data_IF_242797034788
#
_entry.id   IF_242797034788
#
_cell.length_a   1.000
_cell.length_b   1.000
_cell.length_c   1.000
_cell.angle_alpha   90.00
_cell.angle_beta   90.00
_cell.angle_gamma   90.00
#
_symmetry.space_group_name_H-M   'P 1'
#
loop_
_entity.id
_entity.type
_entity.pdbx_description
1 polymer ?
#
# COMPACT_ATOMS: atom_id res chain seq x y z
N UNK A 1 -13.33 -40.77 -21.75
CA UNK A 1 -12.82 -39.67 -21.79
C UNK A 1 -14.05 -38.79 -22.23
N UNK A 2 -14.69 -38.10 -21.25
CA UNK A 2 -15.49 -37.05 -21.27
C UNK A 2 -15.61 -35.84 -21.70
N UNK A 3 -16.07 -35.39 -22.87
CA UNK A 3 -15.94 -34.16 -23.43
C UNK A 3 -16.66 -33.25 -22.26
N UNK A 4 -15.90 -32.69 -21.85
CA UNK A 4 -16.27 -31.37 -21.23
C UNK A 4 -16.97 -30.44 -22.21
N UNK A 5 -18.21 -30.24 -22.48
CA UNK A 5 -19.03 -29.68 -22.85
C UNK A 5 -18.64 -27.99 -22.36
N UNK A 6 -18.07 -27.13 -23.03
CA UNK A 6 -18.04 -26.34 -23.56
C UNK A 6 -18.97 -24.90 -23.01
N UNK A 7 -18.85 -24.28 -22.13
CA UNK A 7 -19.82 -24.00 -21.45
C UNK A 7 -20.61 -22.73 -22.18
N UNK A 8 -21.92 -23.13 -22.53
CA UNK A 8 -21.76 -21.91 -23.90
C UNK A 8 -23.40 -21.05 -23.54
N UNK A 9 -22.05 -19.65 -23.15
CA UNK A 9 -23.34 -18.87 -22.71
C UNK A 9 -22.57 -17.29 -22.93
N UNK A 10 -22.78 -16.14 -22.16
CA UNK A 10 -22.12 -15.07 -22.98
C UNK A 10 -21.15 -14.60 -21.72
N UNK A 11 -20.28 -15.27 -21.05
CA UNK A 11 -19.29 -15.66 -20.59
C UNK A 11 -18.17 -16.50 -21.68
N UNK A 12 -18.71 -17.08 -22.46
CA UNK A 12 -18.09 -18.35 -22.69
C UNK A 12 -16.73 -17.80 -23.28
N UNK A 13 -16.90 -16.35 -23.53
CA UNK A 13 -15.55 -15.83 -24.06
C UNK A 13 -15.31 -14.67 -23.38
N UNK A 14 -14.58 -14.08 -22.46
CA UNK A 14 -14.76 -12.94 -21.95
C UNK A 14 -13.76 -11.91 -22.44
N UNK A 15 -13.33 -12.39 -23.71
CA UNK A 15 -12.43 -11.20 -24.13
C UNK A 15 -13.40 -10.64 -25.46
N UNK A 16 -14.69 -11.21 -26.03
CA UNK A 16 -15.69 -10.77 -26.57
C UNK A 16 -15.78 -9.23 -26.27
N UNK A 17 -16.00 -8.29 -27.25
CA UNK A 17 -16.31 -6.90 -27.12
C UNK A 17 -17.56 -6.47 -26.37
N UNK A 18 -18.35 -7.49 -26.90
CA UNK A 18 -19.99 -7.56 -26.02
C UNK A 18 -19.69 -7.86 -24.48
N UNK A 19 -18.80 -9.10 -24.39
CA UNK A 19 -18.86 -9.45 -23.09
C UNK A 19 -18.54 -8.45 -22.31
N UNK A 20 -17.23 -7.99 -22.78
CA UNK A 20 -16.78 -6.93 -22.15
C UNK A 20 -17.49 -5.71 -21.77
N UNK A 21 -17.79 -5.03 -22.62
CA UNK A 21 -19.21 -4.14 -22.45
C UNK A 21 -20.04 -4.35 -21.49
N UNK A 22 -20.46 -5.67 -21.39
CA UNK A 22 -21.86 -6.09 -20.38
C UNK A 22 -21.08 -6.21 -18.87
N UNK A 23 -19.76 -6.61 -18.89
CA UNK A 23 -19.04 -7.32 -17.65
C UNK A 23 -18.90 -5.61 -17.47
N UNK A 24 -18.66 -4.29 -17.94
CA UNK A 24 -18.11 -3.22 -17.60
C UNK A 24 -19.44 -2.53 -17.08
N UNK A 25 -20.80 -3.16 -17.67
CA UNK A 25 -22.04 -2.16 -17.39
C UNK A 25 -22.35 -2.72 -16.09
N UNK A 26 -21.93 -3.68 -16.47
CA UNK A 26 -22.51 -4.99 -15.02
C UNK A 26 -21.66 -4.51 -13.82
N UNK A 27 -20.36 -4.48 -13.94
CA UNK A 27 -19.60 -3.95 -12.69
C UNK A 27 -20.30 -2.52 -11.90
N UNK A 28 -20.23 -1.37 -12.63
CA UNK A 28 -21.29 -0.37 -12.21
C UNK A 28 -21.94 -0.25 -11.69
N UNK A 29 -23.30 -1.07 -12.46
CA UNK A 29 -24.41 -0.90 -11.72
C UNK A 29 -24.15 -1.83 -10.20
N UNK A 30 -23.60 -2.85 -10.47
CA UNK A 30 -23.46 -3.87 -9.12
C UNK A 30 -22.92 -2.77 -8.14
N UNK A 31 -21.58 -2.60 -8.48
CA UNK A 31 -21.02 -1.12 -7.48
C UNK A 31 -22.06 -0.25 -7.25
N UNK A 32 -22.64 0.44 -7.88
CA UNK A 32 -23.77 1.49 -7.51
C UNK A 32 -24.64 0.84 -6.57
N UNK A 33 -25.38 -0.13 -7.34
CA UNK A 33 -26.32 -0.75 -6.18
C UNK A 33 -25.34 -1.20 -4.61
N UNK A 34 -24.67 -1.90 -4.28
CA UNK A 34 -23.74 -2.36 -3.28
C UNK A 34 -23.52 -0.58 -2.84
N UNK A 35 -23.51 0.70 -3.08
CA UNK A 35 -23.06 1.76 -2.48
C UNK A 35 -24.77 2.11 -2.13
N UNK A 36 -25.58 2.30 -2.36
CA UNK A 36 -27.06 2.33 -2.40
C UNK A 36 -27.40 1.51 -1.22
N UNK A 37 -27.07 0.13 -1.49
CA UNK A 37 -27.46 -0.72 -0.39
C UNK A 37 -26.77 -0.30 1.14
N UNK A 38 -25.49 -0.04 1.00
CA UNK A 38 -25.24 -0.19 2.08
C UNK A 38 -25.40 1.43 2.58
N UNK A 39 -25.58 2.25 2.31
CA UNK A 39 -26.12 3.80 2.74
C UNK A 39 -27.54 3.11 3.28
N UNK A 40 -28.11 2.57 2.27
CA UNK A 40 -29.42 1.75 2.78
C UNK A 40 -29.31 1.30 4.52
N UNK A 41 -28.69 0.49 4.52
CA UNK A 41 -27.75 -0.37 5.55
C UNK A 41 -27.66 0.65 7.03
N UNK A 42 -26.63 1.73 6.73
CA UNK A 42 -26.49 2.42 7.20
C UNK A 42 -27.33 3.91 8.04
N UNK A 43 -28.56 3.88 7.06
CA UNK A 43 -29.33 5.21 7.40
C UNK A 43 -30.51 4.05 8.46
N UNK A 44 -30.79 2.98 8.02
CA UNK A 44 -32.22 2.91 8.74
C UNK A 44 -32.24 1.36 9.49
N UNK A 45 -30.52 0.89 9.55
CA UNK A 45 -30.70 -0.78 10.36
C UNK A 45 -29.62 -0.26 10.91
N UNK A 46 -27.80 -0.09 10.73
CA UNK A 46 -27.69 -0.31 11.71
C UNK A 46 -27.14 1.35 11.81
N UNK A 47 -26.63 1.51 12.92
CA UNK A 47 -25.33 2.82 13.35
C UNK A 47 -24.01 2.75 13.23
N UNK A 48 -23.70 2.83 12.24
CA UNK A 48 -21.84 2.94 11.77
C UNK A 48 -21.54 4.17 10.90
N UNK A 49 -20.17 4.06 11.11
CA UNK A 49 -19.73 4.98 10.43
C UNK A 49 -19.54 4.59 8.86
N UNK A 50 -20.37 5.50 8.23
CA UNK A 50 -20.30 4.78 6.85
C UNK A 50 -19.82 5.67 5.92
N UNK A 51 -18.76 4.87 5.44
CA UNK A 51 -18.02 5.28 4.23
C UNK A 51 -18.61 6.42 3.28
N UNK A 52 -18.00 7.41 2.70
CA UNK A 52 -19.00 8.27 1.41
C UNK A 52 -19.17 6.75 0.36
N UNK A 53 -18.12 6.62 -0.30
CA UNK A 53 -17.31 5.85 -1.44
C UNK A 53 -17.37 4.05 -1.02
N UNK A 54 -18.69 3.38 -0.27
CA UNK A 54 -18.29 2.07 -0.55
C UNK A 54 -18.85 1.45 -1.92
N UNK A 55 -17.78 -0.14 -1.95
CA UNK A 55 -16.75 -0.43 -1.83
C UNK A 55 -15.41 0.54 -2.37
N UNK A 56 -15.24 1.81 -2.66
CA UNK A 56 -13.84 2.25 -3.08
C UNK A 56 -13.61 3.42 -1.95
N UNK A 57 -12.62 3.20 -1.30
CA UNK A 57 -12.16 4.02 -0.22
C UNK A 57 -12.34 5.27 -0.18
N UNK A 58 -11.31 5.50 -1.68
CA UNK A 58 -11.03 7.01 -1.74
C UNK A 58 -11.66 7.01 -3.50
N UNK A 59 -12.62 8.05 -4.20
CA UNK A 59 -12.97 7.85 -5.51
C UNK A 59 -13.55 9.09 -5.56
N UNK A 60 -13.07 10.08 -6.10
CA UNK A 60 -13.65 11.79 -6.77
C UNK A 60 -13.69 11.78 -8.45
N UNK A 61 -14.80 12.02 -8.46
CA UNK A 61 -15.12 12.29 -9.90
C UNK A 61 -14.45 13.94 -9.96
N UNK A 62 -13.62 14.08 -11.28
CA UNK A 62 -13.47 15.58 -11.70
C UNK A 62 -14.34 16.29 -12.73
N UNK A 63 -15.35 16.03 -11.91
CA UNK A 63 -16.69 16.94 -12.35
C UNK A 63 -16.75 18.35 -11.37
N UNK A 64 -16.62 19.63 -12.57
CA UNK A 64 -16.87 21.02 -11.99
C UNK A 64 -17.73 21.30 -10.75
N UNK A 65 -18.09 21.85 -9.78
CA UNK A 65 -16.46 23.28 -10.15
C UNK A 65 -15.99 22.38 -8.65
N UNK A 66 -15.70 21.02 -8.37
CA UNK A 66 -15.56 21.16 -7.18
C UNK A 66 -13.87 20.38 -7.58
N UNK A 67 -13.39 19.68 -8.61
CA UNK A 67 -12.45 19.15 -8.54
C UNK A 67 -12.23 19.26 -10.21
N UNK A 68 -11.28 20.13 -10.69
CA UNK A 68 -10.74 20.98 -12.04
C UNK A 68 -10.50 20.17 -12.64
N UNK A 69 -11.53 20.86 -13.88
CA UNK A 69 -11.27 19.86 -15.30
C UNK A 69 -10.04 19.15 -15.43
N UNK A 70 -10.15 18.13 -16.60
CA UNK A 70 -8.91 17.20 -16.90
C UNK A 70 -8.57 18.44 -18.16
N UNK A 71 -7.39 18.77 -18.04
CA UNK A 71 -6.97 19.70 -19.14
C UNK A 71 -6.80 19.07 -20.31
N UNK A 72 -5.69 19.81 -21.34
CA UNK A 72 -5.66 19.02 -22.46
C UNK A 72 -4.11 17.73 -22.27
N UNK A 73 -3.55 18.28 -21.58
CA UNK A 73 -2.13 17.72 -20.66
C UNK A 73 -2.73 16.34 -20.45
N UNK A 74 -3.68 16.50 -19.02
CA UNK A 74 -4.30 15.28 -18.87
C UNK A 74 -4.86 14.24 -19.92
N UNK A 75 -5.50 14.71 -20.67
CA UNK A 75 -6.01 14.22 -21.55
C UNK A 75 -5.05 13.77 -22.70
N UNK A 76 -3.80 13.68 -23.19
CA UNK A 76 -2.85 13.38 -23.46
C UNK A 76 -2.20 12.30 -22.65
N UNK A 77 -1.81 12.84 -21.36
CA UNK A 77 -1.30 11.32 -20.62
C UNK A 77 -1.97 10.61 -20.27
N UNK A 78 -3.29 10.46 -20.21
CA UNK A 78 -4.13 9.31 -20.29
C UNK A 78 -4.02 8.77 -21.88
N UNK A 79 -4.49 9.49 -22.85
CA UNK A 79 -4.02 8.64 -24.14
C UNK A 79 -2.77 8.05 -24.30
N UNK A 80 -1.18 8.49 -24.02
CA UNK A 80 -0.12 7.94 -24.17
C UNK A 80 -0.42 6.57 -23.51
N UNK A 81 -0.83 7.10 -21.92
CA UNK A 81 -0.25 5.92 -21.18
C UNK A 81 -1.79 4.78 -21.65
N UNK A 82 -2.65 4.38 -21.85
CA UNK A 82 -3.70 4.02 -22.96
C UNK A 82 -3.28 3.30 -24.14
N UNK A 83 -2.18 4.50 -25.23
CA UNK A 83 -1.54 3.51 -26.06
C UNK A 83 -0.42 2.56 -25.38
N UNK A 84 0.47 2.82 -24.56
CA UNK A 84 1.41 2.54 -23.97
C UNK A 84 0.81 0.91 -23.91
N UNK A 85 0.24 1.25 -22.65
CA UNK A 85 -1.06 -0.68 -22.13
C UNK A 85 -1.20 -1.30 -23.51
N UNK A 86 -1.75 -1.02 -24.24
CA UNK A 86 -2.24 -1.34 -25.52
C UNK A 86 -0.64 -1.91 -25.95
N UNK A 87 0.03 -1.12 -26.57
CA UNK A 87 1.56 -1.62 -27.49
C UNK A 87 2.07 -2.63 -26.10
N UNK A 88 2.05 -2.68 -24.73
CA UNK A 88 2.58 -3.29 -23.66
C UNK A 88 2.14 -5.02 -24.36
N UNK A 89 0.81 -4.78 -24.24
CA UNK A 89 -0.04 -6.15 -24.41
C UNK A 89 0.75 -6.98 -25.70
N UNK A 90 0.90 -6.37 -26.99
CA UNK A 90 1.02 -7.15 -27.85
C UNK A 90 2.97 -7.15 -27.33
N UNK A 91 3.36 -6.30 -27.15
CA UNK A 91 4.83 -6.62 -27.28
C UNK A 91 5.49 -7.94 -25.73
N UNK A 92 4.40 -8.10 -24.77
CA UNK A 92 4.82 -8.81 -23.73
C UNK A 92 4.47 -9.81 -24.54
N UNK A 93 3.04 -10.18 -24.93
CA UNK A 93 2.28 -11.50 -25.28
C UNK A 93 3.66 -12.19 -26.21
N UNK A 94 4.14 -11.29 -27.51
CA UNK A 94 5.36 -12.08 -28.34
C UNK A 94 6.54 -12.41 -27.46
N UNK A 95 6.88 -11.57 -26.13
CA UNK A 95 8.24 -11.99 -25.66
C UNK A 95 8.46 -12.63 -24.60
N UNK A 96 6.63 -13.40 -24.42
CA UNK A 96 6.25 -14.36 -23.60
C UNK A 96 6.22 -14.27 -22.09
N UNK A 97 6.30 -12.49 -21.52
CA UNK A 97 5.82 -11.94 -20.56
C UNK A 97 7.62 -12.33 -19.86
N UNK A 98 8.46 -12.00 -20.46
CA UNK A 98 9.99 -12.02 -19.66
C UNK A 98 10.05 -10.90 -18.44
N UNK A 99 10.51 -11.28 -17.31
CA UNK A 99 10.48 -10.20 -15.82
C UNK A 99 10.74 -8.85 -16.44
N UNK A 100 11.83 -8.47 -16.95
CA UNK A 100 12.71 -7.59 -17.38
C UNK A 100 11.41 -6.70 -17.81
N UNK A 101 10.77 -7.20 -19.12
CA UNK A 101 10.00 -6.54 -19.65
C UNK A 101 8.65 -5.76 -18.84
N UNK A 102 8.59 -6.81 -17.85
CA UNK A 102 6.90 -6.76 -16.93
C UNK A 102 7.46 -5.77 -15.93
N UNK A 103 8.79 -5.52 -15.45
CA UNK A 103 9.36 -4.00 -14.52
C UNK A 103 9.31 -3.18 -15.31
N UNK A 104 10.24 -3.32 -16.22
CA UNK A 104 10.03 -1.91 -17.12
C UNK A 104 8.39 -1.34 -17.53
N UNK A 105 7.64 -2.23 -17.94
CA UNK A 105 6.37 -1.73 -18.46
C UNK A 105 5.33 -1.56 -17.15
N UNK A 106 5.60 -2.08 -15.96
CA UNK A 106 4.97 -1.84 -14.69
C UNK A 106 5.40 -0.22 -14.47
N UNK A 107 6.83 -0.02 -14.44
CA UNK A 107 6.99 1.14 -13.81
C UNK A 107 5.86 2.34 -14.38
N UNK A 108 6.65 1.91 -16.31
CA UNK A 108 6.26 2.99 -17.19
C UNK A 108 4.17 3.03 -16.66
N UNK A 109 3.53 1.92 -16.61
CA UNK A 109 1.87 2.28 -16.41
C UNK A 109 1.62 2.04 -15.20
N UNK A 110 2.31 2.37 -14.20
CA UNK A 110 1.99 3.04 -12.86
C UNK A 110 2.31 4.58 -12.51
N UNK A 111 3.51 5.11 -13.40
CA UNK A 111 3.53 6.05 -13.13
C UNK A 111 2.97 7.19 -14.13
N UNK A 112 2.55 6.68 -15.17
CA UNK A 112 1.34 6.57 -16.57
C UNK A 112 0.24 7.54 -15.68
N UNK A 113 0.09 6.56 -14.72
CA UNK A 113 -1.81 6.02 -14.50
C UNK A 113 -1.70 7.17 -13.51
N UNK A 114 -0.68 7.63 -12.93
CA UNK A 114 -0.61 8.12 -11.84
C UNK A 114 -0.44 9.84 -12.32
N UNK A 115 0.21 10.30 -13.32
CA UNK A 115 0.54 11.83 -13.77
C UNK A 115 -0.42 12.15 -14.56
N UNK A 116 -2.01 11.11 -14.82
CA UNK A 116 -2.82 10.92 -15.27
C UNK A 116 -3.52 12.49 -14.33
N UNK A 117 -3.27 12.67 -13.01
CA UNK A 117 -3.66 12.85 -11.95
C UNK A 117 -3.19 14.17 -11.93
N UNK A 118 -1.73 14.82 -12.65
CA UNK A 118 -1.02 15.62 -13.14
C UNK A 118 0.10 15.74 -11.43
N UNK A 119 1.27 16.11 -12.22
CA UNK A 119 2.29 15.78 -11.29
C UNK A 119 2.54 16.37 -9.96
N UNK A 120 2.00 17.39 -9.47
CA UNK A 120 1.59 17.63 -8.04
C UNK A 120 0.54 16.50 -7.08
N UNK A 121 -0.35 16.12 -7.59
CA UNK A 121 -1.27 15.14 -7.32
C UNK A 121 -0.68 13.60 -7.33
N UNK A 122 0.03 13.61 -8.26
CA UNK A 122 0.85 12.34 -9.16
C UNK A 122 1.84 12.07 -8.04
N UNK A 123 2.23 13.07 -7.67
CA UNK A 123 3.86 12.52 -7.15
C UNK A 123 3.85 13.32 -5.77
N UNK A 124 3.69 14.40 -6.02
CA UNK A 124 4.48 15.73 -4.91
C UNK A 124 3.51 15.06 -3.99
N UNK A 125 1.84 15.48 -4.22
CA UNK A 125 1.27 15.44 -2.75
C UNK A 125 1.67 13.74 -1.76
N UNK A 126 1.24 12.85 -2.39
CA UNK A 126 1.54 11.20 -1.62
C UNK A 126 3.16 11.36 -1.18
N UNK A 127 3.82 12.33 -1.17
CA UNK A 127 5.15 12.05 -0.30
C UNK A 127 5.06 13.55 0.73
N UNK A 128 4.58 15.30 0.16
CA UNK A 128 5.25 15.83 1.20
C UNK A 128 3.37 16.06 1.63
N UNK A 129 2.52 15.72 1.48
CA UNK A 129 1.01 16.49 1.29
C UNK A 129 0.88 17.39 0.90
N UNK A 130 -0.17 17.98 0.76
CA UNK A 130 -0.84 19.77 0.45
C UNK A 130 -1.76 20.15 0.98
N UNK A 131 -2.09 21.31 1.40
CA UNK A 131 -3.29 21.41 2.29
C UNK A 131 -3.48 21.19 3.46
N UNK A 132 -4.83 20.37 3.31
CA UNK A 132 -5.38 19.52 5.33
C UNK A 132 -4.64 18.11 4.87
N UNK A 133 -4.23 17.82 3.77
CA UNK A 133 -3.79 16.35 3.52
C UNK A 133 -2.59 16.63 3.81
N UNK A 134 -1.85 16.69 5.12
CA UNK A 134 -0.33 16.54 5.05
C UNK A 134 0.26 15.21 5.08
N UNK A 135 0.81 14.42 4.84
CA UNK A 135 1.80 13.41 4.84
C UNK A 135 2.59 13.25 5.49
N UNK A 136 2.38 12.13 6.61
CA UNK A 136 2.87 12.66 8.18
C UNK A 136 4.41 11.96 7.97
N UNK A 137 5.13 11.00 7.20
CA UNK A 137 6.46 10.56 7.18
C UNK A 137 7.19 11.76 6.87
N UNK A 138 6.93 12.30 5.93
CA UNK A 138 8.15 13.62 4.61
C UNK A 138 8.20 14.94 6.38
N UNK A 139 7.20 14.95 6.47
CA UNK A 139 6.98 16.36 7.12
C UNK A 139 7.57 16.05 8.85
N UNK A 140 7.06 14.91 9.74
CA UNK A 140 8.29 14.16 10.52
C UNK A 140 10.05 14.45 10.03
N UNK A 141 10.42 13.62 8.67
CA UNK A 141 11.39 13.58 8.48
C UNK A 141 12.13 14.93 8.30
N UNK A 142 11.51 15.83 7.84
CA UNK A 142 12.18 17.21 7.52
C UNK A 142 12.42 17.59 9.13
N UNK A 143 11.86 17.20 10.06
CA UNK A 143 12.09 17.70 11.49
C UNK A 143 13.46 17.02 12.10
N UNK A 144 13.93 15.79 11.51
CA UNK A 144 14.82 15.59 11.86
C UNK A 144 16.04 16.07 12.10
N UNK A 145 16.78 16.87 13.50
CA UNK A 145 17.70 17.49 13.39
C UNK A 145 19.25 16.21 13.27
N UNK A 146 19.11 15.28 14.51
CA UNK A 146 20.04 14.27 14.51
C UNK A 146 19.63 12.51 14.58
N UNK A 147 19.94 11.72 13.69
CA UNK A 147 18.90 10.34 13.40
C UNK A 147 19.05 9.64 14.41
N UNK A 148 20.70 9.95 15.13
CA UNK A 148 20.87 9.65 16.46
C UNK A 148 20.19 9.66 17.66
N UNK A 149 19.64 10.40 18.02
CA UNK A 149 18.87 11.32 18.84
C UNK A 149 17.66 10.97 18.72
N UNK A 150 17.07 11.09 17.34
CA UNK A 150 15.65 10.44 16.50
C UNK A 150 15.24 9.21 17.17
N UNK A 151 16.50 8.29 16.89
CA UNK A 151 16.44 6.73 17.24
C UNK A 151 16.56 6.23 18.63
N UNK A 152 17.04 7.27 19.53
CA UNK A 152 17.32 6.73 20.50
C UNK A 152 16.48 7.08 21.72
N UNK A 153 15.65 8.36 21.54
CA UNK A 153 14.10 8.76 22.12
C UNK A 153 13.05 8.62 21.52
N UNK A 154 13.17 7.63 20.24
CA UNK A 154 11.34 7.51 19.69
C UNK A 154 10.80 7.54 20.15
N UNK A 155 11.31 6.34 21.83
CA UNK A 155 9.49 6.03 21.74
C UNK A 155 9.35 7.39 22.72
N UNK A 156 9.89 8.11 23.17
CA UNK A 156 9.40 9.30 23.75
C UNK A 156 8.45 10.28 22.63
N UNK A 157 9.48 10.57 21.73
CA UNK A 157 8.93 11.63 20.45
C UNK A 157 7.78 10.36 19.48
N UNK A 158 7.40 9.41 19.64
CA UNK A 158 6.72 8.95 19.06
C UNK A 158 4.86 8.96 19.31
N UNK A 159 4.40 9.38 20.31
CA UNK A 159 3.27 10.18 20.49
C UNK A 159 2.87 11.48 19.61
N UNK A 160 4.30 12.20 20.05
CA UNK A 160 4.37 13.45 19.26
C UNK A 160 4.37 13.67 17.61
N UNK A 161 4.77 12.85 17.11
CA UNK A 161 4.78 12.34 15.65
C UNK A 161 3.55 12.55 14.62
N UNK A 162 3.06 12.67 14.10
CA UNK A 162 1.89 12.59 13.05
C UNK A 162 0.98 11.35 12.92
N UNK A 163 0.03 11.55 12.62
CA UNK A 163 -1.02 10.11 12.75
C UNK A 163 -0.48 8.49 12.79
N UNK A 164 0.41 8.34 11.51
CA UNK A 164 0.47 7.84 10.61
C UNK A 164 2.26 7.36 10.83
N UNK A 165 2.99 8.30 10.82
CA UNK A 165 4.53 8.47 11.85
C UNK A 165 4.37 7.31 13.24
N UNK A 166 3.74 8.16 14.15
CA UNK A 166 3.55 7.30 15.66
C UNK A 166 3.12 5.63 15.39
N UNK A 167 2.47 5.44 14.67
CA UNK A 167 2.10 3.80 14.64
C UNK A 167 3.05 3.46 13.87
N UNK A 168 4.20 3.80 13.53
CA UNK A 168 4.79 2.78 12.61
C UNK A 168 6.01 2.88 13.67
N UNK A 169 7.44 2.07 12.93
CA UNK A 169 9.05 2.31 13.70
C UNK A 169 9.26 3.49 13.40
N UNK A 170 10.94 3.86 13.33
CA UNK A 170 11.23 5.02 12.85
C UNK A 170 11.85 4.70 11.50
N UNK A 171 11.94 3.14 11.45
CA UNK A 171 12.37 3.07 9.64
C UNK A 171 11.44 3.98 8.79
N UNK A 172 9.93 3.92 9.06
CA UNK A 172 9.21 4.64 7.74
C UNK A 172 9.63 6.26 8.26
N UNK A 173 9.87 6.70 8.91
CA UNK A 173 10.00 8.21 9.01
C UNK A 173 11.57 8.34 8.58
N UNK A 174 13.10 7.46 8.90
CA UNK A 174 14.14 7.58 8.44
C UNK A 174 14.30 7.41 6.85
N UNK A 175 13.12 6.74 5.91
CA UNK A 175 13.31 6.30 4.96
C UNK A 175 13.11 7.72 3.90
N UNK A 176 12.48 8.19 4.55
CA UNK A 176 11.80 10.12 3.96
C UNK A 176 12.80 10.56 4.09
N UNK A 177 13.46 10.64 5.12
CA UNK A 177 15.11 12.07 5.79
C UNK A 177 15.79 11.56 4.79
N UNK A 178 16.30 10.20 4.89
CA UNK A 178 17.44 9.99 3.57
C UNK A 178 17.07 10.32 2.31
N UNK A 179 15.59 10.24 1.68
CA UNK A 179 15.57 9.93 0.63
C UNK A 179 15.39 11.63 0.18
N UNK A 180 15.11 12.58 1.30
CA UNK A 180 15.12 13.80 1.13
C UNK A 180 16.33 14.48 1.25
N UNK A 181 17.43 14.32 1.81
CA UNK A 181 18.86 14.39 1.43
C UNK A 181 19.25 14.08 0.39
N UNK A 182 19.04 12.85 -0.17
CA UNK A 182 19.47 12.71 -1.80
C UNK A 182 18.66 13.47 -2.92
N UNK A 183 17.62 13.47 -3.33
CA UNK A 183 16.56 13.99 -4.31
C UNK A 183 16.36 15.52 -3.85
N UNK A 184 16.10 15.93 -2.70
CA UNK A 184 15.17 17.01 -2.20
C UNK A 184 13.73 17.38 -2.73
N UNK A 185 13.38 16.99 -3.70
CA UNK A 185 12.63 17.03 -4.20
C UNK A 185 11.25 15.91 -3.96
N UNK A 186 10.51 16.01 -3.26
CA UNK A 186 9.57 15.16 -2.73
C UNK A 186 8.52 14.16 -4.44
N UNK A 187 8.22 14.81 -5.05
CA UNK A 187 8.40 13.73 -6.55
C UNK A 187 9.13 12.94 -6.97
N UNK A 188 10.39 13.53 -6.22
CA UNK A 188 11.75 12.09 -6.90
C UNK A 188 11.57 11.12 -6.16
N UNK A 189 11.71 11.52 -4.76
CA UNK A 189 11.06 10.33 -3.98
C UNK A 189 9.66 9.44 -3.92
N UNK A 190 8.67 10.27 -4.13
CA UNK A 190 7.71 9.51 -4.60
C UNK A 190 7.90 8.18 -5.97
N UNK A 191 8.44 8.96 -6.65
CA UNK A 191 9.16 7.87 -8.29
C UNK A 191 9.92 6.86 -7.75
N UNK A 192 10.94 7.02 -6.77
CA UNK A 192 11.89 6.12 -6.14
C UNK A 192 11.20 5.73 -5.50
N UNK A 193 10.15 5.92 -4.63
CA UNK A 193 9.82 4.37 -3.92
C UNK A 193 8.63 3.68 -4.34
N UNK A 194 8.32 4.13 -6.02
CA UNK A 194 7.13 3.50 -6.90
C UNK A 194 8.33 1.83 -7.46
N UNK A 195 9.59 2.72 -8.44
CA UNK A 195 10.16 1.92 -8.86
C UNK A 195 11.04 0.63 -7.88
N UNK A 196 11.19 1.27 -6.57
CA UNK A 196 11.45 -0.04 -5.50
C UNK A 196 10.56 -0.60 -5.31
N UNK A 197 9.22 -0.23 -5.29
CA UNK A 197 8.27 -1.50 -5.10
C UNK A 197 8.07 -1.81 -6.19
N UNK A 198 7.97 -1.81 -7.27
CA UNK A 198 7.66 -2.48 -8.52
C UNK A 198 9.15 -3.59 -8.47
N UNK A 199 10.51 -3.10 -8.07
CA UNK A 199 11.58 -4.02 -8.29
C UNK A 199 10.83 -5.11 -7.11
N UNK A 200 10.97 -4.98 -6.24
CA UNK A 200 11.14 -5.96 -5.11
C UNK A 200 9.37 -6.48 -5.00
N UNK A 201 8.07 -6.26 -5.19
CA UNK A 201 7.02 -7.03 -5.76
C UNK A 201 6.85 -7.75 -6.68
N UNK A 202 7.44 -7.11 -7.83
CA UNK A 202 7.28 -7.81 -9.00
C UNK A 202 8.18 -9.27 -9.30
N UNK A 203 9.41 -8.61 -8.92
CA UNK A 203 10.23 -10.11 -9.05
C UNK A 203 9.70 -11.08 -8.10
N UNK A 204 9.18 -10.45 -6.39
CA UNK A 204 9.20 -11.84 -5.38
C UNK A 204 7.86 -12.54 -5.76
N UNK A 205 6.65 -12.05 -6.57
CA UNK A 205 5.64 -12.66 -7.12
C UNK A 205 5.63 -13.17 -7.99
N UNK A 206 6.65 -12.71 -9.48
CA UNK A 206 6.84 -13.72 -10.60
C UNK A 206 7.77 -14.87 -10.12
N UNK A 207 8.51 -14.37 -9.04
CA UNK A 207 9.36 -15.67 -8.62
C UNK A 207 8.28 -16.62 -7.65
N UNK A 208 7.16 -16.21 -6.79
CA UNK A 208 6.44 -17.57 -6.09
C UNK A 208 5.49 -18.11 -7.47
N UNK A 209 5.42 -17.11 -8.40
CA UNK A 209 4.59 -17.55 -9.96
C UNK A 209 5.15 -18.84 -10.64
N UNK A 210 6.63 -18.52 -11.10
CA UNK A 210 7.20 -19.79 -11.67
C UNK A 210 7.62 -20.51 -11.17
N UNK A 211 7.99 -21.01 -9.64
CA UNK A 211 7.26 -22.26 -9.02
C UNK A 211 6.64 -22.86 -9.11
N UNK A 212 5.40 -22.36 -8.32
CA UNK A 212 3.74 -23.18 -8.64
C UNK A 212 3.51 -23.69 -10.06
N UNK A 213 3.65 -22.45 -10.80
CA UNK A 213 3.03 -22.63 -12.57
C UNK A 213 3.65 -23.58 -13.54
N UNK A 214 4.91 -23.29 -13.22
CA UNK A 214 6.56 -23.93 -14.03
C UNK A 214 6.20 -23.85 -15.32
N UNK A 215 5.68 -22.90 -15.71
CA UNK A 215 5.51 -22.00 -16.99
C UNK A 215 5.96 -20.21 -16.74
N UNK A 216 6.90 -20.02 -17.56
CA UNK A 216 7.43 -18.79 -17.25
C UNK A 216 6.59 -17.60 -18.02
N UNK A 217 5.81 -18.03 -19.19
CA UNK A 217 4.69 -17.15 -20.02
C UNK A 217 3.64 -16.93 -19.27
N UNK A 218 3.19 -18.25 -18.21
CA UNK A 218 1.98 -17.99 -17.99
C UNK A 218 2.29 -17.41 -16.42
N UNK A 219 3.25 -17.33 -15.84
CA UNK A 219 3.90 -16.44 -14.51
C UNK A 219 4.04 -15.53 -14.66
N UNK A 220 4.49 -15.01 -15.74
CA UNK A 220 4.47 -13.32 -16.14
C UNK A 220 3.33 -12.99 -16.49
N UNK A 221 2.25 -13.86 -17.50
CA UNK A 221 1.26 -13.04 -17.79
C UNK A 221 0.32 -12.64 -16.30
N UNK A 222 0.28 -13.56 -15.34
CA UNK A 222 -0.43 -13.69 -13.94
C UNK A 222 0.40 -12.34 -13.37
N UNK A 223 1.58 -12.15 -13.46
CA UNK A 223 2.15 -10.97 -12.72
C UNK A 223 2.24 -9.57 -13.50
N UNK A 224 1.62 -9.77 -15.17
CA UNK A 224 1.40 -8.48 -15.44
C UNK A 224 0.00 -7.93 -14.91
N UNK A 225 -1.18 -9.12 -14.62
CA UNK A 225 -2.58 -9.21 -14.32
C UNK A 225 -2.51 -8.38 -13.15
N UNK A 226 -1.96 -8.85 -11.89
CA UNK A 226 -1.29 -8.24 -10.71
C UNK A 226 -0.99 -6.55 -10.23
N UNK A 227 -0.29 -6.46 -11.77
CA UNK A 227 0.34 -4.91 -11.92
C UNK A 227 -0.67 -3.90 -12.32
N UNK A 228 -1.92 -4.50 -12.97
CA UNK A 228 -2.97 -3.97 -13.62
C UNK A 228 -4.39 -3.70 -11.95
N UNK A 229 -4.12 -4.09 -11.30
CA UNK A 229 -4.94 -4.12 -10.24
C UNK A 229 -4.94 -2.32 -9.67
N UNK A 230 -6.15 -2.32 -9.58
CA UNK A 230 -6.20 -0.34 -9.33
C UNK A 230 -5.44 -0.52 -7.79
N UNK A 231 -5.62 -0.94 -6.65
CA UNK A 231 -4.67 -0.53 -6.03
C UNK A 231 -3.39 -0.86 -5.76
N UNK A 232 -2.91 -1.91 -6.59
CA UNK A 232 -1.48 -1.62 -6.96
C UNK A 232 -1.08 -0.85 -7.49
N UNK A 233 -2.13 -0.05 -8.61
CA UNK A 233 -1.81 1.00 -9.81
C UNK A 233 -1.60 2.26 -8.60
N UNK A 234 -2.41 1.92 -7.88
CA UNK A 234 -2.26 4.07 -6.56
C UNK A 234 -1.40 3.88 -5.76
N UNK A 235 -1.22 2.51 -5.04
CA UNK A 235 -0.18 2.52 -3.70
C UNK A 235 1.14 2.37 -3.68
N UNK A 236 1.71 2.08 -5.23
CA UNK A 236 2.67 2.10 -5.82
C UNK A 236 3.44 3.01 -5.90
N UNK A 237 3.07 4.00 -6.28
CA UNK A 237 3.10 5.94 -6.39
C UNK A 237 2.58 6.59 -4.96
N UNK A 238 2.07 6.43 -4.09
CA UNK A 238 1.54 6.49 -3.19
C UNK A 238 1.92 6.19 -1.99
N UNK A 239 2.32 5.18 -1.59
CA UNK A 239 2.56 4.91 -0.56
C UNK A 239 3.78 3.94 -0.11
N UNK A 240 4.53 4.33 1.04
CA UNK A 240 5.83 3.10 1.49
C UNK A 240 5.17 1.57 2.12
N UNK A 241 3.57 2.11 2.29
CA UNK A 241 3.37 0.02 2.23
C UNK A 241 3.44 -0.78 1.19
N UNK A 242 3.68 -0.36 -0.53
CA UNK A 242 4.17 -0.78 -1.22
C UNK A 242 5.41 -1.52 -1.03
N UNK A 243 6.20 -0.86 -0.71
CA UNK A 243 7.79 -1.45 -0.28
C UNK A 243 7.54 -2.32 1.14
N UNK A 244 6.61 -2.53 2.22
CA UNK A 244 6.68 -3.60 2.84
C UNK A 244 5.93 -4.49 2.18
N UNK A 245 4.77 -4.60 1.64
CA UNK A 245 4.36 -5.43 0.77
C UNK A 245 5.28 -6.61 -0.18
N UNK A 246 5.85 -5.45 -0.51
CA UNK A 246 7.12 -6.38 -1.82
C UNK A 246 8.04 -6.78 -0.69
N UNK A 247 8.52 -6.63 0.26
CA UNK A 247 9.58 -6.80 1.16
C UNK A 247 8.48 -7.98 1.99
N UNK A 248 7.36 -7.82 2.15
CA UNK A 248 7.02 -9.39 2.87
C UNK A 248 6.77 -10.38 1.78
N UNK A 249 6.24 -10.25 0.84
CA UNK A 249 6.46 -11.12 -0.45
C UNK A 249 7.64 -11.67 -0.43
N UNK A 250 8.61 -10.80 -0.65
CA UNK A 250 10.27 -11.20 -0.78
C UNK A 250 10.75 -12.16 0.37
N UNK A 251 9.73 -12.23 1.67
CA UNK A 251 9.87 -13.07 2.81
C UNK A 251 9.39 -14.54 2.47
N UNK A 252 7.95 -14.30 2.16
CA UNK A 252 7.56 -15.74 1.63
C UNK A 252 8.22 -16.30 0.58
N UNK A 253 8.30 -15.62 -0.21
CA UNK A 253 9.06 -16.11 -1.69
C UNK A 253 10.18 -16.67 -1.52
N UNK A 254 11.10 -16.25 -0.51
CA UNK A 254 12.41 -16.86 -0.63
C UNK A 254 12.74 -17.69 0.56
N UNK A 255 11.33 -17.84 1.72
CA UNK A 255 11.07 -18.81 2.66
C UNK A 255 10.91 -20.05 2.20
N UNK A 256 9.75 -20.27 1.09
CA UNK A 256 8.73 -21.07 0.94
C UNK A 256 9.43 -22.02 -0.40
N UNK A 257 10.17 -21.02 -1.18
CA UNK A 257 11.26 -21.50 -2.59
C UNK A 257 12.49 -21.41 -1.96
N UNK A 258 13.29 -21.90 -1.11
CA UNK A 258 14.47 -21.50 -0.72
C UNK A 258 15.69 -21.77 -1.91
N UNK A 259 16.74 -21.08 -2.15
CA UNK A 259 17.86 -21.29 -2.48
C UNK A 259 18.80 -22.12 -2.00
N UNK A 260 19.38 -23.28 -2.00
CA UNK A 260 20.09 -23.80 -1.06
C UNK A 260 21.16 -23.32 -0.19
N UNK A 261 21.77 -21.80 -0.60
CA UNK A 261 22.53 -21.45 0.17
C UNK A 261 22.00 -19.81 0.66
N UNK A 262 21.00 -19.39 0.63
CA UNK A 262 20.04 -18.12 0.67
C UNK A 262 19.02 -18.05 1.38
N UNK A 263 18.09 -19.48 1.95
CA UNK A 263 16.79 -19.93 2.15
C UNK A 263 16.76 -19.07 3.78
N UNK A 264 17.62 -18.64 4.84
CA UNK A 264 17.20 -17.81 5.86
C UNK A 264 17.84 -16.62 5.74
N UNK A 265 18.77 -16.16 5.04
CA UNK A 265 19.39 -14.77 4.44
C UNK A 265 18.41 -14.07 4.18
N UNK A 266 18.18 -14.14 3.15
CA UNK A 266 17.61 -13.22 2.28
C UNK A 266 15.66 -13.37 2.52
N UNK A 267 14.99 -13.90 3.59
CA UNK A 267 14.18 -13.64 4.77
C UNK A 267 14.40 -12.95 5.63
N UNK A 268 15.47 -13.38 6.11
CA UNK A 268 15.49 -12.40 7.25
C UNK A 268 15.70 -10.98 6.83
N UNK A 269 16.75 -10.54 6.14
CA UNK A 269 17.03 -9.29 5.63
C UNK A 269 15.59 -8.67 5.15
N UNK A 270 14.75 -9.30 3.99
CA UNK A 270 13.59 -8.52 4.06
C UNK A 270 11.96 -8.69 5.14
N UNK A 271 12.25 -9.15 6.11
CA UNK A 271 11.56 -9.47 7.40
C UNK A 271 12.29 -8.38 8.24
N UNK A 272 13.26 -7.80 8.21
CA UNK A 272 14.08 -6.88 9.25
C UNK A 272 13.58 -5.70 8.77
N UNK A 273 14.13 -5.68 7.35
CA UNK A 273 13.52 -4.46 6.62
C UNK A 273 11.94 -4.12 6.37
N UNK A 274 11.33 -4.62 6.12
CA UNK A 274 9.73 -4.69 6.63
C UNK A 274 9.00 -4.25 7.92
N UNK A 275 9.93 -4.80 9.02
CA UNK A 275 9.81 -4.32 10.49
C UNK A 275 10.05 -3.39 11.05
N UNK A 276 11.21 -3.00 10.04
CA UNK A 276 11.94 -1.86 11.01
C UNK A 276 11.10 -0.61 10.01
N UNK A 277 10.17 -0.88 8.79
CA UNK A 277 9.10 0.43 8.16
C UNK A 277 7.57 -0.51 8.73
N UNK A 278 7.18 -1.15 9.24
CA UNK A 278 5.96 -1.35 9.80
C UNK A 278 5.88 -2.06 10.30
N UNK A 279 5.31 -2.36 12.01
CA UNK A 279 5.07 -3.80 12.60
C UNK A 279 4.29 -4.68 12.10
N UNK A 280 3.56 -4.54 11.36
CA UNK A 280 2.32 -5.57 10.34
C UNK A 280 3.48 -6.31 10.25
N UNK A 281 4.59 -6.27 9.76
CA UNK A 281 5.79 -7.93 9.24
C UNK A 281 5.74 -8.68 10.68
N UNK A 282 5.89 -8.50 11.59
CA UNK A 282 6.56 -8.91 13.05
C UNK A 282 4.88 -10.68 12.73
N UNK A 283 3.48 -10.31 11.87
CA UNK A 283 2.39 -11.45 12.09
C UNK A 283 3.16 -12.41 10.68
N UNK A 284 4.08 -12.39 10.35
CA UNK A 284 4.99 -13.34 9.34
C UNK A 284 5.07 -14.50 10.02
N UNK A 285 6.10 -14.06 11.25
CA UNK A 285 6.91 -15.00 12.24
C UNK A 285 5.99 -16.12 12.26
N UNK A 286 4.22 -16.27 12.84
CA UNK A 286 3.88 -17.09 13.04
C UNK A 286 3.45 -17.85 11.89
N UNK A 287 3.31 -17.12 10.52
CA UNK A 287 2.62 -17.97 9.54
C UNK A 287 3.94 -18.57 8.68
N UNK A 288 5.27 -18.29 8.91
CA UNK A 288 6.54 -18.87 8.44
C UNK A 288 6.92 -19.93 9.60
N UNK A 289 6.31 -20.15 10.83
CA UNK A 289 6.55 -21.10 11.35
C UNK A 289 5.30 -22.36 11.57
N UNK A 290 4.25 -21.95 11.29
CA UNK A 290 3.30 -22.31 10.94
C UNK A 290 3.19 -23.41 9.77
N UNK A 291 3.93 -22.64 8.63
CA UNK A 291 4.18 -23.34 7.25
C UNK A 291 5.06 -24.49 7.39
N UNK A 292 6.03 -24.09 7.78
CA UNK A 292 7.49 -25.27 8.10
C UNK A 292 6.65 -26.05 8.94
N UNK A 293 5.90 -26.12 10.16
CA UNK A 293 5.40 -27.21 11.11
C UNK A 293 4.82 -28.13 10.32
N UNK A 294 3.49 -27.40 9.32
CA UNK A 294 2.30 -28.06 8.82
C UNK A 294 2.84 -29.17 7.38
N UNK A 295 3.46 -28.36 7.02
CA UNK A 295 3.95 -28.70 5.36
C UNK A 295 5.43 -29.67 5.50
N UNK A 296 6.60 -28.46 6.27
CA UNK A 296 7.96 -29.18 6.12
C UNK A 296 7.95 -30.22 7.37
N UNK A 297 6.93 -30.21 8.59
CA UNK A 297 7.25 -30.82 9.40
C UNK A 297 8.72 -30.77 10.31
N UNK A 298 9.39 -29.79 9.87
CA UNK A 298 10.40 -28.90 10.91
C UNK A 298 10.35 -27.29 11.12
N UNK A 299 10.57 -26.61 12.25
CA UNK A 299 10.70 -25.48 12.46
C UNK A 299 11.95 -24.85 12.31
N UNK A 300 13.15 -25.57 11.96
CA UNK A 300 14.33 -24.99 12.11
C UNK A 300 14.69 -23.49 11.58
N UNK A 301 14.37 -22.96 10.17
CA UNK A 301 14.59 -22.15 9.44
C UNK A 301 13.75 -21.27 10.07
N UNK A 302 12.33 -21.62 10.14
CA UNK A 302 11.53 -20.11 11.33
C UNK A 302 11.57 -19.85 12.24
N UNK A 303 12.86 -20.82 13.35
CA UNK A 303 13.49 -20.60 14.38
C UNK A 303 14.98 -19.27 14.21
N UNK A 304 15.50 -19.75 13.22
CA UNK A 304 16.46 -18.92 12.79
C UNK A 304 15.97 -17.72 12.22
N UNK A 305 15.58 -18.00 11.61
CA UNK A 305 14.99 -16.54 11.23
C UNK A 305 14.12 -15.09 12.55
N UNK A 306 13.32 -16.14 13.46
CA UNK A 306 12.89 -15.19 14.56
C UNK A 306 14.18 -14.95 15.36
N UNK A 307 14.93 -15.69 15.86
CA UNK A 307 16.05 -15.66 16.39
C UNK A 307 17.40 -14.63 16.26
N UNK A 308 17.45 -14.68 14.64
CA UNK A 308 17.89 -13.31 14.00
C UNK A 308 17.31 -12.37 14.37
N UNK A 309 16.34 -12.04 13.74
CA UNK A 309 15.70 -10.99 14.21
C UNK A 309 15.84 -9.98 15.40
N UNK A 310 15.12 -11.14 16.75
CA UNK A 310 15.13 -10.76 18.19
C UNK A 310 16.79 -10.29 18.01
N UNK A 311 18.16 -11.15 17.81
CA UNK A 311 19.06 -10.60 17.48
C UNK A 311 19.97 -9.17 16.96
N UNK A 312 19.23 -9.08 16.26
CA UNK A 312 19.37 -7.89 14.91
C UNK A 312 18.90 -6.95 16.39
N UNK A 313 17.10 -6.55 16.62
CA UNK A 313 16.56 -5.75 17.36
C UNK A 313 17.19 -5.42 18.82
N UNK A 314 18.17 -6.93 19.05
CA UNK A 314 18.44 -6.17 20.58
C UNK A 314 20.03 -5.84 20.33
N UNK A 315 20.79 -6.02 19.07
CA UNK A 315 22.20 -5.09 18.93
C UNK A 315 21.32 -3.80 18.59
N UNK A 316 20.20 -3.27 17.63
CA UNK A 316 19.94 -2.31 17.56
C UNK A 316 19.70 -1.38 18.71
N UNK A 317 18.92 -2.19 20.00
CA UNK A 317 18.71 -1.46 21.12
C UNK A 317 20.11 -1.19 21.70
N UNK A 318 21.61 -2.24 21.55
CA UNK A 318 22.53 -1.82 22.43
C UNK A 318 23.29 -0.58 22.06
N UNK A 319 23.55 -0.65 20.61
CA UNK A 319 24.09 0.75 19.42
C UNK A 319 22.85 1.97 19.41
N UNK A 320 21.85 1.82 19.27
CA UNK A 320 21.10 3.38 19.60
C UNK A 320 19.93 3.43 20.69
N UNK A 321 19.85 2.33 21.80
CA UNK A 321 19.07 2.63 22.75
C UNK A 321 17.77 2.50 22.46
N UNK A 322 17.38 1.94 21.31
CA UNK A 322 16.08 1.93 20.37
C UNK A 322 14.83 1.03 21.37
N UNK A 323 14.38 0.89 22.07
CA UNK A 323 13.29 0.00 22.42
C UNK A 323 12.07 -0.39 21.49
N UNK A 324 11.98 -1.31 20.19
CA UNK A 324 11.59 -1.63 19.47
C UNK A 324 10.01 -1.97 20.27
N UNK A 325 10.19 -3.26 21.21
CA UNK A 325 9.27 -3.66 21.99
C UNK A 325 8.27 -2.53 22.33
N UNK A 326 8.41 -1.87 23.08
CA UNK A 326 8.09 -0.65 23.87
C UNK A 326 7.32 0.47 22.85
N UNK A 327 7.88 0.44 21.74
CA UNK A 327 7.61 1.22 20.64
C UNK A 327 6.08 1.23 19.95
N UNK A 328 6.67 -0.63 19.78
CA UNK A 328 5.12 -1.57 19.53
C UNK A 328 3.86 -1.33 20.55
N UNK A 329 4.31 -1.40 21.63
CA UNK A 329 3.26 -1.05 22.62
C UNK A 329 2.36 0.42 22.85
N UNK A 330 3.73 1.00 22.31
CA UNK A 330 3.17 2.87 22.52
C UNK A 330 2.10 2.75 20.99
N UNK A 331 2.31 2.64 20.08
CA UNK A 331 1.67 2.34 18.81
C UNK A 331 0.26 1.80 19.06
N UNK A 332 0.58 0.46 19.27
CA UNK A 332 -0.86 -0.37 19.72
C UNK A 332 -2.15 0.48 20.59
N UNK A 333 -1.07 1.19 21.50
CA UNK A 333 -1.98 1.89 22.74
C UNK A 333 -2.73 3.20 21.93
N UNK A 334 -1.98 4.09 21.34
CA UNK A 334 -2.35 4.99 20.26
C UNK A 334 -3.61 4.93 18.90
N UNK A 335 -3.17 3.42 18.03
CA UNK A 335 -4.12 3.07 17.48
C UNK A 335 -5.33 2.53 17.61
N UNK A 336 -5.17 1.52 18.83
CA UNK A 336 -6.20 1.17 19.65
C UNK A 336 -6.63 1.49 21.29
N UNK A 337 -6.76 2.97 21.39
CA UNK A 337 -7.18 3.19 23.08
C UNK A 337 -7.95 2.51 24.08
N UNK A 338 -9.14 2.04 23.05
CA UNK A 338 -9.95 0.81 23.93
C UNK A 338 -9.78 -0.62 23.82
N UNK A 339 -8.63 -0.78 23.15
CA UNK A 339 -8.23 -2.36 23.09
C UNK A 339 -9.02 -2.31 21.48
N UNK A 340 -8.40 -4.03 21.16
CA UNK A 340 -8.99 -4.41 19.86
C UNK A 340 -10.36 -4.22 19.34
N UNK A 341 -10.88 -3.47 19.04
CA UNK A 341 -12.05 -2.97 18.29
C UNK A 341 -13.27 -4.56 18.24
N UNK A 342 -12.67 -5.60 17.90
CA UNK A 342 -13.53 -6.62 18.34
C UNK A 342 -13.69 -7.25 19.82
N UNK A 343 -13.16 -7.34 20.26
CA UNK A 343 -13.74 -6.74 22.18
C UNK A 343 -13.81 -5.80 22.25
N UNK A 344 -13.88 -4.62 22.34
CA UNK A 344 -14.45 -3.27 22.62
C UNK A 344 -15.69 -2.83 22.26
N UNK A 345 -16.13 -2.92 21.47
CA UNK A 345 -17.23 -3.24 20.36
C UNK A 345 -18.05 -3.89 21.53
N UNK A 346 -17.78 -5.42 21.98
CA UNK A 346 -18.72 -6.06 22.94
C UNK A 346 -18.97 -5.79 24.18
N UNK A 347 -18.38 -4.82 25.07
CA UNK A 347 -18.24 -4.04 25.99
C UNK A 347 -19.34 -3.14 26.55
N UNK A 348 -19.02 -2.23 24.99
CA UNK A 348 -20.11 -1.22 24.71
C UNK A 348 -21.91 -1.39 24.29
N UNK A 349 -21.52 -3.12 23.77
CA UNK A 349 -23.02 -2.99 23.43
C UNK A 349 -24.08 -4.14 24.56
N UNK A 350 -22.86 -4.47 26.05
CA UNK A 350 -23.43 -5.22 26.48
C UNK A 350 -23.73 -4.56 28.05
N UNK A 351 -23.24 -3.47 28.45
CA UNK A 351 -23.36 -2.37 29.01
C UNK A 351 -24.54 -0.85 29.39
N UNK A 352 -25.32 -1.07 28.01
CA UNK A 352 -25.89 -0.10 28.01
C UNK A 352 -25.76 1.19 27.96
N UNK A 353 -25.16 1.79 28.56
CA UNK A 353 -24.24 3.01 28.92
C UNK A 353 -23.54 3.33 27.93
N UNK A 354 -24.15 4.37 27.25
CA UNK A 354 -23.17 4.93 26.05
C UNK A 354 -22.24 5.83 27.00
N UNK A 355 -20.96 5.59 26.78
CA UNK A 355 -20.35 6.97 27.64
C UNK A 355 -20.79 8.19 27.29
N UNK A 356 -20.47 9.09 28.42
CA UNK A 356 -20.79 10.57 27.81
C UNK A 356 -19.54 10.82 26.86
N UNK A 357 -20.37 11.01 25.53
CA UNK A 357 -18.70 11.64 24.65
C UNK A 357 -17.78 12.07 24.98
N UNK A 358 -16.38 11.07 25.05
CA UNK A 358 -15.26 11.07 25.01
C UNK A 358 -15.12 12.61 23.66
N UNK A 359 -14.73 13.62 23.61
CA UNK A 359 -14.66 14.03 22.77
C UNK A 359 -14.01 13.27 22.23
N UNK A 360 -14.03 12.76 20.74
CA UNK A 360 -13.11 12.27 19.67
C UNK A 360 -12.52 13.14 19.03
N UNK A 361 -11.61 13.89 19.31
CA UNK A 361 -10.32 14.25 18.34
C UNK A 361 -10.76 14.18 17.12
N UNK A 362 -12.04 13.29 16.71
CA UNK A 362 -12.31 13.63 15.30
C UNK A 362 -12.16 15.09 14.82
N UNK A 363 -10.90 14.98 14.40
CA UNK A 363 -10.40 16.46 13.27
C UNK A 363 -11.30 16.75 12.08
N UNK A 364 -12.49 16.91 12.75
CA UNK A 364 -13.40 17.06 11.05
C UNK A 364 -13.09 18.58 11.21
N UNK A 365 -12.01 18.07 10.28
CA UNK A 365 -12.39 19.25 8.86
C UNK A 365 -13.35 19.46 9.06
N UNK A 366 -14.16 20.34 9.26
CA UNK A 366 -15.18 20.85 8.91
C UNK A 366 -15.27 21.86 7.70
N UNK A 367 -15.52 21.17 6.36
CA UNK A 367 -15.80 21.57 5.39
C UNK A 367 -17.00 22.55 5.48
N UNK A 368 -16.87 23.80 5.84
CA UNK A 368 -17.41 24.91 5.74
C UNK A 368 -17.08 25.51 4.51
N UNK A 369 -17.87 25.27 3.74
CA UNK A 369 -17.61 25.95 2.49
C UNK A 369 -17.96 27.36 2.92
N UNK A 370 -17.41 28.03 1.76
CA UNK A 370 -17.76 29.72 1.65
C UNK A 370 -17.32 30.72 2.89
N UNK A 371 -15.99 31.30 2.11
CA UNK A 371 -15.93 33.00 2.21
C UNK A 371 -14.12 33.00 1.62
N UNK A 372 -14.19 33.59 0.44
CA UNK A 372 -12.70 34.35 0.10
C UNK A 372 -11.47 34.07 0.35
N UNK A 373 -10.91 33.45 -0.48
CA UNK A 373 -9.31 34.17 -1.12
C UNK A 373 -9.37 34.21 -2.43
N UNK A 374 -9.23 35.06 -2.57
CA UNK A 374 -9.22 35.82 -3.77
C UNK A 374 -8.02 35.90 -4.11
N UNK A 375 -7.36 35.98 -5.41
CA UNK A 375 -6.05 35.61 -5.81
C UNK A 375 -4.77 36.81 -5.08
N UNK A 376 -3.81 36.38 -4.51
CA UNK A 376 -2.59 37.34 -4.83
C UNK A 376 -1.41 36.22 -4.12
N UNK A 377 -1.08 35.81 -4.54
CA UNK A 377 0.96 35.11 -3.86
C UNK A 377 1.07 34.70 -5.22
N UNK A 378 2.01 35.22 -6.42
CA UNK A 378 2.99 34.68 -6.95
C UNK A 378 4.47 34.22 -6.23
N UNK A 379 4.82 32.97 -5.98
CA UNK A 379 5.81 32.49 -6.16
C UNK A 379 6.22 32.06 -7.16
N UNK A 380 7.48 32.47 -7.82
CA UNK A 380 7.88 32.49 -8.53
C UNK A 380 9.52 31.58 -8.02
N UNK A 381 9.63 30.32 -8.35
CA UNK A 381 10.99 29.49 -8.19
C UNK A 381 11.55 29.67 -9.46
N UNK A 382 13.00 30.00 -9.19
CA UNK A 382 13.90 29.43 -10.12
C UNK A 382 14.87 28.41 -9.48
#
# INVERSE_FOLDING_TARGET
MEQMRKPQGLFSNPLNPKTIVVMTISFVVILVALNLFVRYLCLNVIAFDCPQNWPLSMFMFRIPPRFYYPNVKHLTIAAATISFFAITLVVLSRVKYKLAYLIFSGTVLILGSNLTQGWQWAFITPTAGVGVYQNEYYNDAMAISNVSDFISDYVNLQPELLTHSRTHPPGAVLVYYFLAKIFKDPALISIFLAVMSILIFVYAFWRIMIYEMKDEGLAGYITLLILLVPAVQIYFASSLDSIVAGCMLGVLSFFVYPSRRYGIIWPLIFLLVSSFLSFGALFLIPVLLGYEYLVEKRITRGIYILLGSIVTYLLLFFVTGFRYSESFIVATKLENPLGPRFLADRVKRFDGKIPPETPQVINMVSFNNSRGYAANGGLSYR
#
